data_IF_461190905419
#
_entry.id   IF_461190905419
#
_cell.length_a   1.000
_cell.length_b   1.000
_cell.length_c   1.000
_cell.angle_alpha   90.00
_cell.angle_beta   90.00
_cell.angle_gamma   90.00
#
_symmetry.space_group_name_H-M   'P 1'
#
loop_
_entity.id
_entity.type
_entity.pdbx_description
1 polymer ?
#
# COMPACT_ATOMS: atom_id res chain seq x y z
N UNK A 1 -13.29 -12.25 -8.99
CA UNK A 1 -12.36 -11.85 -10.16
C UNK A 1 -11.39 -11.13 -9.41
N UNK A 2 -10.26 -11.12 -10.18
CA UNK A 2 -8.85 -10.35 -9.46
C UNK A 2 -8.84 -9.84 -11.00
N UNK A 3 -8.05 -8.23 -10.04
CA UNK A 3 -7.58 -7.11 -11.37
C UNK A 3 -6.27 -7.08 -11.25
N UNK A 4 -5.59 -6.65 -11.66
CA UNK A 4 -4.08 -6.13 -11.19
C UNK A 4 -4.06 -4.46 -11.59
N UNK A 5 -3.86 -3.92 -10.95
CA UNK A 5 -3.74 -2.42 -10.67
C UNK A 5 -1.98 -1.79 -10.25
N UNK A 6 -1.81 -0.68 -10.68
CA UNK A 6 -0.87 -0.26 -10.38
C UNK A 6 -0.34 0.83 -9.80
N UNK A 7 0.46 1.28 -8.00
CA UNK A 7 0.64 2.78 -7.82
C UNK A 7 1.27 2.83 -8.07
N UNK A 8 0.91 4.39 -8.52
CA UNK A 8 2.40 5.30 -9.32
C UNK A 8 3.59 5.96 -8.54
N UNK A 9 3.75 5.21 -7.44
CA UNK A 9 5.19 5.37 -6.98
C UNK A 9 6.67 5.48 -7.35
N UNK A 10 6.33 4.21 -8.60
CA UNK A 10 7.54 3.80 -9.19
C UNK A 10 7.54 4.87 -10.03
N UNK A 11 6.80 5.92 -10.62
CA UNK A 11 7.23 6.93 -11.31
C UNK A 11 7.30 7.98 -10.68
N UNK A 12 6.77 8.52 -9.55
CA UNK A 12 7.23 9.60 -8.73
C UNK A 12 6.81 9.40 -7.65
N UNK A 13 7.50 10.16 -6.81
CA UNK A 13 7.62 9.46 -5.41
C UNK A 13 6.41 10.60 -4.25
N UNK A 14 6.14 10.03 -3.92
CA UNK A 14 4.52 10.81 -2.64
C UNK A 14 5.81 11.38 -1.49
N UNK A 15 6.81 10.87 -1.02
CA UNK A 15 7.52 11.23 0.53
C UNK A 15 8.79 11.76 -0.07
N UNK A 16 9.52 11.67 -1.23
CA UNK A 16 10.05 12.98 -1.66
C UNK A 16 9.84 13.06 -3.65
N UNK A 17 9.28 14.41 -3.67
CA UNK A 17 8.87 14.89 -4.55
C UNK A 17 9.66 14.91 -6.05
N UNK A 18 10.51 15.26 -5.62
CA UNK A 18 11.94 15.13 -6.61
C UNK A 18 12.44 14.30 -7.59
N UNK A 19 11.66 13.31 -6.72
CA UNK A 19 12.05 11.60 -7.08
C UNK A 19 10.84 11.56 -7.95
N UNK A 20 11.59 11.48 -9.44
CA UNK A 20 10.27 11.33 -11.00
C UNK A 20 9.37 12.92 -10.96
N UNK A 21 9.89 13.75 -10.38
CA UNK A 21 8.98 14.84 -10.27
C UNK A 21 8.88 15.78 -11.40
N UNK A 22 9.65 15.04 -12.54
CA UNK A 22 9.68 15.71 -14.18
C UNK A 22 8.90 14.72 -14.92
N UNK A 23 8.34 13.72 -14.46
CA UNK A 23 7.47 12.51 -15.08
C UNK A 23 5.83 12.88 -15.30
N UNK A 24 5.62 13.18 -15.94
CA UNK A 24 4.03 13.95 -16.27
C UNK A 24 3.27 12.80 -15.74
N UNK A 25 2.11 13.01 -15.11
CA UNK A 25 0.99 11.96 -14.92
C UNK A 25 0.91 11.11 -16.10
N UNK A 26 0.72 11.75 -17.30
CA UNK A 26 -0.28 11.21 -18.70
C UNK A 26 1.12 10.30 -19.13
N UNK A 27 2.38 10.26 -18.62
CA UNK A 27 3.04 9.70 -18.98
C UNK A 27 3.25 8.48 -17.99
N UNK A 28 3.00 8.11 -17.59
CA UNK A 28 2.77 6.98 -15.95
C UNK A 28 1.50 6.55 -16.54
N UNK A 29 0.13 7.07 -16.74
CA UNK A 29 -1.07 6.38 -17.24
C UNK A 29 -0.78 5.51 -18.59
N UNK A 30 0.06 5.56 -19.30
CA UNK A 30 0.07 5.61 -20.45
C UNK A 30 1.07 4.26 -20.77
N UNK A 31 2.35 4.98 -19.66
CA UNK A 31 3.12 3.65 -19.66
C UNK A 31 2.64 2.20 -18.83
N UNK A 32 1.62 2.40 -17.87
CA UNK A 32 0.93 1.62 -16.82
C UNK A 32 0.23 0.84 -17.86
N UNK A 33 -0.77 1.52 -18.78
CA UNK A 33 -1.66 0.88 -19.73
C UNK A 33 -1.30 0.06 -20.90
N UNK A 34 0.05 0.57 -21.04
CA UNK A 34 1.05 -0.24 -22.02
C UNK A 34 1.89 -1.70 -21.58
N UNK A 35 1.88 -1.61 -20.43
CA UNK A 35 2.43 -2.83 -19.43
C UNK A 35 1.40 -3.70 -18.84
N UNK A 36 -0.27 -3.21 -19.43
CA UNK A 36 -1.37 -3.79 -19.34
C UNK A 36 -1.69 -4.01 -18.17
N UNK A 37 -1.82 -3.07 -17.07
CA UNK A 37 -2.02 -2.34 -16.00
C UNK A 37 -3.86 -2.25 -16.44
N UNK A 38 -4.99 -2.35 -15.84
CA UNK A 38 -5.93 -2.07 -15.80
C UNK A 38 -7.05 -0.50 -14.63
N UNK A 39 -5.93 -0.87 -13.68
CA UNK A 39 -6.42 0.27 -12.61
C UNK A 39 -5.16 0.89 -12.02
N UNK A 40 -5.05 2.16 -11.34
CA UNK A 40 -3.99 2.99 -11.00
C UNK A 40 -4.55 3.78 -9.70
N UNK A 41 -3.55 3.94 -8.60
CA UNK A 41 -3.83 4.21 -7.30
C UNK A 41 -3.56 5.68 -7.25
N UNK A 42 -4.09 6.53 -6.14
CA UNK A 42 -3.95 7.79 -6.62
C UNK A 42 -2.17 8.62 -5.89
N UNK A 43 -1.93 8.97 -6.52
CA UNK A 43 -0.85 9.29 -6.20
C UNK A 43 -0.36 11.25 -6.16
N UNK A 44 0.24 11.60 -5.88
CA UNK A 44 0.70 13.19 -5.50
C UNK A 44 -0.37 13.92 -6.72
N UNK A 45 0.33 13.60 -7.80
CA UNK A 45 0.21 14.40 -9.64
C UNK A 45 -1.43 14.34 -9.93
N UNK A 46 -2.00 13.16 -9.40
CA UNK A 46 -3.50 13.29 -9.67
C UNK A 46 -4.33 14.55 -9.18
N UNK A 47 -5.43 15.07 -10.04
CA UNK A 47 -5.96 15.43 -9.54
C UNK A 47 -7.40 14.91 -8.66
N UNK A 48 -7.59 15.79 -7.17
CA UNK A 48 -8.16 15.33 -5.95
C UNK A 48 -9.73 15.80 -6.11
N UNK A 49 -10.50 15.68 -7.69
CA UNK A 49 -12.06 16.22 -7.89
C UNK A 49 -12.17 15.15 -9.00
N UNK A 50 -13.14 14.86 -8.52
CA UNK A 50 -13.80 13.26 -9.16
C UNK A 50 -14.20 13.93 -10.77
N UNK A 51 -14.59 14.91 -10.80
CA UNK A 51 -15.13 15.71 -11.92
C UNK A 51 -13.84 15.61 -13.44
N UNK A 52 -12.65 15.95 -12.87
CA UNK A 52 -11.57 16.69 -13.24
C UNK A 52 -10.34 15.32 -13.98
N UNK A 53 -10.71 14.07 -12.50
CA UNK A 53 -9.72 12.95 -12.31
C UNK A 53 -10.61 11.73 -13.19
N UNK A 54 -12.22 11.68 -13.43
CA UNK A 54 -12.61 10.61 -14.19
C UNK A 54 -12.00 10.67 -15.67
N UNK A 55 -12.05 11.80 -16.69
CA UNK A 55 -11.99 11.70 -17.70
C UNK A 55 -10.22 11.71 -18.40
N UNK A 56 -9.70 11.81 -16.98
CA UNK A 56 -8.30 11.55 -17.50
C UNK A 56 -7.92 10.33 -17.32
N UNK A 57 -8.34 9.21 -16.42
CA UNK A 57 -8.27 8.18 -16.14
C UNK A 57 -9.23 7.34 -17.16
N UNK A 58 -10.45 7.50 -17.71
CA UNK A 58 -11.01 6.85 -18.70
C UNK A 58 -10.38 7.14 -19.89
N UNK A 59 -9.38 8.46 -20.69
CA UNK A 59 -8.93 8.32 -21.32
C UNK A 59 -7.66 7.31 -21.95
N UNK A 60 -7.41 7.19 -20.50
CA UNK A 60 -6.08 5.83 -20.59
C UNK A 60 -6.56 4.38 -20.53
N UNK A 61 -7.79 4.32 -19.93
CA UNK A 61 -8.29 2.75 -19.78
C UNK A 61 -8.07 2.73 -18.39
N UNK A 62 -8.04 3.41 -17.39
CA UNK A 62 -7.66 3.24 -15.95
C UNK A 62 -9.25 3.17 -14.75
N UNK A 63 -9.47 2.54 -14.38
CA UNK A 63 -10.26 2.35 -12.94
C UNK A 63 -9.32 3.20 -11.77
N UNK A 64 -9.89 3.88 -11.20
CA UNK A 64 -8.72 4.45 -9.87
C UNK A 64 -9.19 3.24 -9.09
N UNK A 65 -8.21 2.74 -8.55
CA UNK A 65 -8.04 1.77 -7.60
C UNK A 65 -8.49 1.78 -6.30
N UNK A 66 -7.96 2.69 -5.63
CA UNK A 66 -7.86 3.62 -4.35
C UNK A 66 -6.79 4.75 -4.07
N UNK A 67 -6.76 5.03 -2.78
CA UNK A 67 -5.63 5.76 -2.26
C UNK A 67 -4.96 5.65 -0.82
N UNK A 68 -3.93 6.01 -0.54
CA UNK A 68 -3.32 6.42 1.06
C UNK A 68 -4.15 7.46 1.57
N UNK A 69 -4.45 7.14 2.46
CA UNK A 69 -4.75 7.99 3.94
C UNK A 69 -4.22 8.03 5.05
N UNK A 70 -3.44 8.97 5.34
CA UNK A 70 -3.04 9.38 6.84
C UNK A 70 -3.90 9.49 7.95
N UNK A 71 -3.92 8.22 8.98
CA UNK A 71 -4.83 8.86 9.87
C UNK A 71 -3.76 9.01 11.17
N UNK A 72 -4.65 10.27 12.09
CA UNK A 72 -4.17 10.29 13.22
C UNK A 72 -5.01 10.09 14.43
N UNK A 73 -5.42 8.89 14.23
CA UNK A 73 -6.39 8.11 14.96
C UNK A 73 -5.20 7.76 16.78
N UNK A 74 -3.99 7.72 17.02
CA UNK A 74 -3.21 7.65 17.92
C UNK A 74 -3.58 9.35 18.43
N UNK A 75 -3.86 10.13 18.00
CA UNK A 75 -3.78 11.62 18.16
C UNK A 75 -5.32 12.45 18.60
N UNK A 76 -6.03 12.17 17.33
CA UNK A 76 -7.50 12.57 17.46
C UNK A 76 -8.51 11.64 17.76
N UNK A 77 -9.82 12.31 17.77
CA UNK A 77 -10.76 11.30 18.20
C UNK A 77 -11.30 10.73 16.66
N UNK A 78 -12.41 9.74 16.48
CA UNK A 78 -12.84 9.49 15.43
C UNK A 78 -13.62 10.44 14.87
N UNK A 79 -14.66 11.37 15.83
CA UNK A 79 -15.09 12.27 14.84
C UNK A 79 -14.26 13.81 13.89
N UNK A 80 -13.06 13.88 14.91
CA UNK A 80 -12.04 14.65 14.24
C UNK A 80 -11.37 14.40 12.78
N UNK A 81 -11.41 12.62 12.83
CA UNK A 81 -10.48 11.73 11.78
C UNK A 81 -11.31 11.71 10.46
N UNK A 82 -13.41 11.66 10.90
CA UNK A 82 -14.18 11.41 9.95
C UNK A 82 -14.17 12.91 9.08
N UNK A 83 -13.93 13.91 9.90
CA UNK A 83 -13.95 15.41 9.25
C UNK A 83 -12.64 15.28 8.27
N UNK A 84 -11.74 15.37 9.06
CA UNK A 84 -10.15 14.80 8.09
C UNK A 84 -10.21 13.91 6.64
N UNK A 85 -10.71 12.86 6.98
CA UNK A 85 -10.83 12.10 5.87
C UNK A 85 -11.83 12.23 4.34
N UNK A 86 -12.89 13.29 4.67
CA UNK A 86 -14.01 13.94 4.24
C UNK A 86 -14.00 13.75 2.42
N UNK A 87 -12.99 14.65 2.80
CA UNK A 87 -12.58 14.84 1.02
C UNK A 87 -11.94 14.08 0.21
N UNK A 88 -11.34 13.23 0.96
CA UNK A 88 -10.84 11.99 0.04
C UNK A 88 -11.27 10.69 0.16
N UNK A 89 -12.29 10.30 1.15
CA UNK A 89 -13.52 9.66 0.80
C UNK A 89 -14.53 9.46 -0.45
N UNK A 90 -14.66 11.27 -0.19
CA UNK A 90 -16.02 11.42 -1.23
C UNK A 90 -15.26 11.15 -3.03
N UNK A 91 -13.49 11.77 -2.36
CA UNK A 91 -13.22 11.27 -3.67
C UNK A 91 -13.06 9.84 -4.26
N UNK A 92 -12.99 8.80 -3.56
CA UNK A 92 -12.77 7.98 -3.54
C UNK A 92 -14.39 7.37 -3.92
N UNK A 93 -15.25 7.29 -3.16
CA UNK A 93 -16.28 7.16 -3.47
C UNK A 93 -16.82 7.56 -4.79
N UNK A 94 -17.13 8.16 -4.91
CA UNK A 94 -17.22 9.15 -6.74
C UNK A 94 -16.69 8.49 -7.58
N UNK A 95 -15.36 7.81 -7.08
CA UNK A 95 -14.78 7.22 -8.58
C UNK A 95 -14.88 6.20 -8.48
N UNK A 96 -15.91 5.44 -7.58
CA UNK A 96 -16.19 3.96 -7.95
C UNK A 96 -15.49 2.78 -7.13
N UNK A 97 -14.32 3.46 -6.17
CA UNK A 97 -13.58 2.62 -5.44
C UNK A 97 -14.36 1.77 -4.33
N UNK A 98 -13.47 0.69 -3.84
CA UNK A 98 -14.36 -0.38 -3.28
C UNK A 98 -13.73 -0.37 -1.31
N UNK A 99 -12.45 0.45 -1.64
CA UNK A 99 -11.85 0.04 -0.44
C UNK A 99 -11.04 1.61 -0.44
N UNK A 100 -10.83 1.88 0.96
CA UNK A 100 -9.88 3.27 1.72
C UNK A 100 -8.59 2.49 1.86
N UNK A 101 -7.43 3.09 1.67
CA UNK A 101 -6.49 2.41 2.51
C UNK A 101 -5.59 3.34 3.47
N UNK A 102 -5.59 3.05 4.75
CA UNK A 102 -5.06 3.51 5.87
C UNK A 102 -4.44 3.37 6.51
N UNK A 103 -3.28 3.81 6.82
CA UNK A 103 -2.13 3.65 8.09
C UNK A 103 -2.07 4.58 8.96
N UNK A 104 -1.61 4.47 10.37
CA UNK A 104 -1.44 5.28 11.15
C UNK A 104 -0.21 6.07 10.94
N UNK A 105 -0.12 7.11 10.82
CA UNK A 105 0.68 7.91 10.48
C UNK A 105 1.28 9.09 11.80
N UNK A 106 0.79 9.01 13.11
CA UNK A 106 0.50 9.71 14.52
C UNK A 106 2.22 9.70 14.78
N UNK A 107 3.31 10.55 14.92
CA UNK A 107 4.83 9.97 14.99
C UNK A 107 5.22 9.06 14.04
N UNK A 108 4.80 8.85 12.65
CA UNK A 108 5.58 8.21 11.98
C UNK A 108 6.78 9.03 11.42
N UNK A 109 8.06 7.82 11.00
CA UNK A 109 9.23 8.89 10.55
C UNK A 109 9.42 8.16 9.43
N UNK A 110 8.83 7.56 8.87
CA UNK A 110 9.08 7.28 7.04
C UNK A 110 9.23 8.20 6.01
N UNK A 111 8.67 8.83 6.25
CA UNK A 111 8.93 10.15 5.44
C UNK A 111 9.94 11.17 6.04
N UNK A 112 10.88 10.68 6.83
CA UNK A 112 11.69 11.54 7.61
C UNK A 112 13.25 10.63 7.31
N UNK A 113 14.04 11.41 5.97
CA UNK A 113 15.41 10.92 5.72
C UNK A 113 16.14 10.97 6.77
N UNK A 114 16.16 11.79 8.08
CA UNK A 114 17.21 11.96 8.69
C UNK A 114 16.84 10.66 10.03
N UNK A 115 16.30 9.97 9.84
CA UNK A 115 15.96 9.00 11.42
C UNK A 115 15.62 7.48 10.86
N UNK A 116 16.84 7.24 11.58
CA UNK A 116 17.03 5.60 11.59
C UNK A 116 15.53 4.93 11.89
N UNK A 117 15.56 3.76 10.61
CA UNK A 117 14.56 3.27 11.26
C UNK A 117 14.12 2.19 12.69
N UNK A 118 15.37 2.24 13.38
CA UNK A 118 15.23 1.49 15.03
C UNK A 118 14.51 2.63 15.83
N UNK A 119 14.12 4.19 15.45
CA UNK A 119 13.51 5.22 15.92
C UNK A 119 12.60 5.05 15.46
N UNK A 120 11.73 4.44 15.01
CA UNK A 120 9.92 4.49 14.25
C UNK A 120 9.35 4.47 16.06
N UNK A 121 8.30 4.65 15.77
CA UNK A 121 7.35 4.46 17.07
C UNK A 121 6.75 3.62 17.23
N UNK A 122 6.69 3.25 18.76
CA UNK A 122 6.62 1.47 19.07
C UNK A 122 5.34 1.94 20.40
N UNK A 123 3.95 1.29 19.90
CA UNK A 123 3.07 1.11 20.60
C UNK A 123 3.25 0.74 21.61
N UNK A 124 2.75 1.56 23.06
CA UNK A 124 2.95 0.84 24.53
C UNK A 124 1.85 -0.54 24.77
N UNK A 125 2.19 -1.46 25.48
CA UNK A 125 1.16 -2.27 25.41
C UNK A 125 -0.17 -2.28 25.69
N UNK A 126 -0.39 -1.58 27.27
CA UNK A 126 -1.79 -0.75 26.97
C UNK A 126 -2.65 0.31 26.65
N UNK A 127 -1.87 0.70 25.47
CA UNK A 127 -2.64 1.34 24.05
C UNK A 127 -3.34 0.78 22.86
N UNK A 128 -2.73 -0.40 22.66
CA UNK A 128 -3.66 -1.52 21.76
C UNK A 128 -4.92 -1.66 21.92
N UNK A 129 -5.90 -1.65 22.99
CA UNK A 129 -7.06 -2.07 23.42
C UNK A 129 -8.18 -0.73 22.54
N UNK A 130 -7.05 0.71 23.31
CA UNK A 130 -7.87 1.75 23.11
C UNK A 130 -7.34 1.89 21.60
N UNK A 131 -6.22 2.00 20.97
CA UNK A 131 -6.04 2.06 19.33
C UNK A 131 -7.11 1.04 18.97
N UNK A 132 -7.08 -0.01 18.56
CA UNK A 132 -8.20 -0.99 17.80
C UNK A 132 -9.36 -0.44 17.81
N UNK A 133 -9.76 0.27 19.26
CA UNK A 133 -11.37 0.28 19.64
C UNK A 133 -11.86 1.74 18.54
N UNK A 134 -10.79 2.89 18.73
CA UNK A 134 -10.89 3.76 17.84
C UNK A 134 -10.85 3.54 16.03
N UNK A 135 -10.10 2.51 15.60
CA UNK A 135 -9.92 2.06 14.09
C UNK A 135 -11.52 1.27 13.60
N UNK A 136 -11.77 0.82 14.40
CA UNK A 136 -13.10 0.01 14.64
C UNK A 136 -14.22 0.85 13.73
N UNK A 137 -14.39 1.91 14.97
CA UNK A 137 -14.81 2.92 15.14
C UNK A 137 -14.95 4.00 13.87
N UNK A 138 -13.70 4.44 13.63
CA UNK A 138 -13.94 4.69 12.08
C UNK A 138 -13.65 4.40 10.84
N UNK A 139 -13.47 2.96 10.90
CA UNK A 139 -14.14 1.93 9.83
C UNK A 139 -15.59 1.43 9.56
N UNK A 140 -16.03 1.35 11.04
CA UNK A 140 -17.21 1.31 10.80
C UNK A 140 -18.36 2.73 10.15
N UNK A 141 -17.57 3.94 10.90
CA UNK A 141 -18.02 5.08 10.43
C UNK A 141 -17.93 5.61 8.63
N UNK A 142 -16.77 5.39 8.22
CA UNK A 142 -16.36 4.83 7.10
C UNK A 142 -17.24 4.29 6.10
N UNK A 143 -17.22 3.18 6.33
CA UNK A 143 -18.48 1.89 6.12
C UNK A 143 -19.57 2.22 5.76
N UNK A 144 -20.11 3.52 7.13
CA UNK A 144 -21.60 3.55 6.87
C UNK A 144 -21.75 5.19 5.62
N UNK A 145 -20.90 5.72 6.25
CA UNK A 145 -21.45 7.35 5.16
C UNK A 145 -20.77 6.93 3.97
N UNK A 146 -19.37 6.41 3.79
CA UNK A 146 -18.93 6.40 2.21
C UNK A 146 -19.33 4.58 1.38
N UNK A 147 -19.67 4.06 2.10
CA UNK A 147 -19.67 2.64 1.52
C UNK A 147 -18.45 1.91 1.09
N UNK A 148 -17.27 2.41 1.78
CA UNK A 148 -15.82 1.91 1.66
C UNK A 148 -15.22 0.90 2.91
N UNK A 149 -14.80 0.34 2.05
CA UNK A 149 -14.24 -0.69 3.39
C UNK A 149 -12.77 -0.30 3.61
N UNK A 150 -12.86 0.13 4.81
CA UNK A 150 -11.49 0.47 5.14
C UNK A 150 -10.56 -0.85 5.58
N UNK A 151 -9.11 -0.84 5.00
CA UNK A 151 -7.89 -1.58 5.00
C UNK A 151 -6.76 -1.00 5.32
N UNK A 152 -6.36 -1.16 6.94
CA UNK A 152 -4.78 -0.95 6.78
C UNK A 152 -3.70 -1.31 6.64
N UNK A 153 -3.10 -0.40 6.11
CA UNK A 153 -1.88 -0.71 5.74
C UNK A 153 -0.56 -0.59 6.45
N UNK A 154 0.03 -2.21 7.18
CA UNK A 154 1.08 -1.74 7.84
C UNK A 154 2.41 -1.24 6.65
N UNK A 155 3.15 -0.48 7.75
CA UNK A 155 4.11 0.27 6.71
C UNK A 155 5.46 0.02 7.81
N UNK A 156 6.84 0.25 7.29
CA UNK A 156 7.94 0.76 7.80
C UNK A 156 7.94 1.92 8.26
N UNK A 157 8.30 2.00 9.00
CA UNK A 157 8.87 3.52 10.03
C UNK A 157 7.47 3.69 10.83
N UNK A 158 6.46 3.11 10.88
CA UNK A 158 5.32 3.15 11.90
C UNK A 158 5.05 2.10 13.00
N UNK A 159 3.78 2.69 13.62
CA UNK A 159 3.48 1.90 14.77
C UNK A 159 3.18 0.47 14.76
N UNK A 160 2.75 0.02 13.58
CA UNK A 160 2.42 -1.55 13.13
C UNK A 160 3.16 -1.53 11.99
N UNK A 161 4.51 -2.02 12.23
CA UNK A 161 5.31 -2.84 11.07
C UNK A 161 5.98 -4.16 10.95
N UNK A 162 5.80 -4.74 12.01
CA UNK A 162 6.08 -6.29 12.32
C UNK A 162 4.87 -6.52 12.11
N UNK A 163 5.10 -8.28 12.10
CA UNK A 163 4.08 -9.27 11.78
C UNK A 163 3.75 -9.47 12.72
N UNK A 164 4.16 -9.60 14.22
CA UNK A 164 3.82 -9.23 15.86
C UNK A 164 2.75 -8.29 15.52
N UNK A 165 3.14 -6.95 15.30
CA UNK A 165 2.49 -6.20 15.38
C UNK A 165 1.31 -5.89 14.55
N UNK A 166 1.15 -6.48 13.42
CA UNK A 166 -0.24 -6.98 12.23
C UNK A 166 -1.46 -7.80 13.21
N UNK A 167 -0.31 -9.01 13.83
CA UNK A 167 -1.85 -10.01 14.93
C UNK A 167 -2.11 -9.00 15.55
N UNK A 168 -1.17 -8.58 16.55
CA UNK A 168 -2.00 -7.46 17.40
C UNK A 168 -2.80 -6.65 16.97
N UNK A 169 -2.87 -5.83 15.99
CA UNK A 169 -3.72 -5.07 15.83
C UNK A 169 -4.70 -5.52 15.10
N UNK A 170 -4.50 -6.14 14.22
CA UNK A 170 -5.92 -7.20 13.58
C UNK A 170 -6.32 -7.87 15.01
N UNK A 171 -5.80 -8.74 15.61
CA UNK A 171 -6.81 -9.35 16.81
C UNK A 171 -7.66 -7.71 17.81
N UNK A 172 -7.10 -6.44 17.97
CA UNK A 172 -7.62 -5.99 18.35
C UNK A 172 -8.89 -4.86 18.04
N UNK A 173 -8.80 -5.34 16.39
CA UNK A 173 -9.98 -4.58 15.89
C UNK A 173 -11.33 -5.42 15.49
N UNK A 174 -12.10 -4.88 15.48
CA UNK A 174 -13.51 -5.24 14.77
C UNK A 174 -13.55 -5.86 13.70
N UNK A 175 -14.02 -6.17 12.66
CA UNK A 175 -14.26 -7.00 11.52
C UNK A 175 -14.30 -6.26 10.25
N UNK A 176 -15.07 -4.21 10.68
CA UNK A 176 -15.03 -3.61 10.12
C UNK A 176 -13.67 -2.93 9.29
N UNK A 177 -12.66 -3.20 9.99
CA UNK A 177 -11.37 -3.10 9.52
C UNK A 177 -10.69 -4.27 9.02
N UNK A 178 -10.67 -4.04 7.53
CA UNK A 178 -9.73 -4.95 6.44
C UNK A 178 -7.96 -5.16 6.75
N UNK A 179 -7.74 -5.89 6.11
CA UNK A 179 -5.89 -5.80 5.79
C UNK A 179 -5.90 -5.40 4.82
N UNK A 180 -4.94 -4.43 4.51
CA UNK A 180 -3.77 -4.52 3.03
C UNK A 180 -3.11 -5.43 3.76
N UNK A 181 -2.75 -6.60 2.86
CA UNK A 181 -1.42 -7.11 2.68
C UNK A 181 -0.19 -6.40 1.63
N UNK A 182 0.43 -5.78 2.34
CA UNK A 182 1.59 -5.62 1.76
C UNK A 182 2.99 -6.91 1.76
N UNK A 183 3.39 -7.28 0.90
CA UNK A 183 4.22 -8.20 0.90
C UNK A 183 5.64 -7.67 1.04
N UNK A 184 6.30 -6.76 0.62
CA UNK A 184 7.36 -6.13 0.43
C UNK A 184 7.64 -5.35 1.96
N UNK A 185 6.42 -4.68 2.84
CA UNK A 185 6.75 -3.91 4.44
C UNK A 185 6.63 -5.04 5.06
N UNK A 186 5.91 -6.16 4.43
CA UNK A 186 5.86 -7.24 5.66
C UNK A 186 7.45 -7.95 5.91
N UNK A 187 7.59 -8.60 4.65
CA UNK A 187 8.96 -9.29 4.20
C UNK A 187 10.38 -8.29 5.15
N UNK A 188 9.95 -6.75 5.05
CA UNK A 188 11.17 -5.90 5.31
C UNK A 188 10.89 -5.94 6.90
N UNK A 189 10.04 -5.96 7.51
CA UNK A 189 9.29 -6.09 9.07
C UNK A 189 9.68 -7.43 9.71
N UNK A 190 10.32 -8.31 8.86
CA UNK A 190 10.80 -9.37 9.67
C UNK A 190 9.52 -10.65 9.94
N UNK A 191 8.70 -10.59 8.85
CA UNK A 191 7.43 -11.31 8.78
C UNK A 191 7.53 -11.91 7.32
N UNK A 192 6.46 -13.38 7.44
CA UNK A 192 6.16 -13.92 6.30
C UNK A 192 5.00 -13.40 5.57
N UNK A 193 4.77 -13.05 4.57
CA UNK A 193 3.55 -12.36 4.09
C UNK A 193 2.62 -14.00 3.61
N UNK A 194 3.09 -14.99 3.34
CA UNK A 194 2.33 -16.05 3.12
C UNK A 194 1.71 -16.62 4.68
N UNK A 195 2.51 -16.58 5.83
CA UNK A 195 1.82 -16.47 6.92
C UNK A 195 0.92 -15.78 7.32
N UNK A 196 0.53 -14.49 7.27
CA UNK A 196 0.40 -13.04 7.06
C UNK A 196 -1.44 -13.07 6.32
N UNK A 197 -0.91 -13.94 5.36
CA UNK A 197 -2.27 -13.89 4.62
C UNK A 197 -2.90 -15.16 4.44
N UNK A 198 -2.53 -16.41 5.25
CA UNK A 198 -3.23 -17.36 5.61
C UNK A 198 -4.26 -16.88 6.99
N UNK A 199 -3.30 -16.66 7.71
CA UNK A 199 -3.70 -16.09 9.22
C UNK A 199 -5.08 -15.00 8.96
N UNK A 200 -5.07 -14.17 8.27
CA UNK A 200 -6.05 -13.05 8.46
C UNK A 200 -6.94 -12.74 6.86
N UNK A 201 -7.00 -14.03 6.12
CA UNK A 201 -7.32 -14.57 4.41
C UNK A 201 -9.17 -13.58 4.88
N UNK A 202 -9.42 -13.59 5.91
CA UNK A 202 -11.13 -13.57 6.20
C UNK A 202 -11.04 -11.87 5.99
N UNK A 203 -10.11 -11.06 6.69
CA UNK A 203 -9.75 -9.86 6.13
C UNK A 203 -8.93 -9.05 5.77
N UNK A 204 -8.44 -9.49 4.71
CA UNK A 204 -7.33 -8.98 3.48
C UNK A 204 -8.69 -8.70 2.56
N UNK A 205 -8.62 -7.53 2.01
CA UNK A 205 -9.30 -6.75 1.05
C UNK A 205 -8.86 -5.96 -0.42
N UNK A 206 -7.51 -5.76 -0.17
CA UNK A 206 -6.47 -5.05 -0.65
C UNK A 206 -5.45 -5.78 -0.68
N UNK A 207 -4.31 -5.84 -1.43
CA UNK A 207 -3.08 -6.61 -1.67
C UNK A 207 -2.19 -5.80 -2.42
N UNK A 208 -0.93 -5.49 -1.70
CA UNK A 208 0.26 -5.18 -2.56
C UNK A 208 1.18 -5.92 -2.87
N UNK A 209 1.47 -5.80 -4.22
CA UNK A 209 2.94 -6.45 -4.29
C UNK A 209 4.08 -5.84 -4.76
N UNK A 210 4.83 -5.75 -3.44
CA UNK A 210 6.09 -5.18 -3.77
C UNK A 210 7.18 -6.06 -3.21
N UNK A 211 7.85 -6.54 -4.09
CA UNK A 211 9.42 -6.93 -4.19
C UNK A 211 10.46 -6.71 -3.02
N UNK A 212 11.44 -7.61 -2.86
CA UNK A 212 12.34 -6.79 -1.71
C UNK A 212 13.77 -7.41 -2.41
N UNK A 213 14.87 -6.92 -2.90
CA UNK A 213 16.30 -6.74 -2.75
C UNK A 213 17.12 -7.31 -2.22
N UNK A 214 17.16 -8.50 -1.47
CA UNK A 214 17.47 -9.54 -0.48
C UNK A 214 19.14 -8.78 0.23
N UNK A 215 19.70 -7.98 -0.60
CA UNK A 215 20.93 -7.77 0.11
C UNK A 215 20.80 -6.06 0.35
N UNK A 216 20.24 -5.38 -0.20
CA UNK A 216 19.88 -3.81 0.40
C UNK A 216 19.16 -4.01 1.40
N UNK A 217 18.25 -4.58 1.68
CA UNK A 217 17.38 -4.70 3.28
C UNK A 217 18.40 -5.09 3.81
N UNK A 218 19.14 -6.24 4.06
CA UNK A 218 19.96 -6.52 4.70
C UNK A 218 21.00 -5.45 5.17
N UNK A 219 21.37 -4.61 3.82
CA UNK A 219 22.64 -3.67 4.15
C UNK A 219 21.91 -2.26 5.20
N UNK A 220 20.56 -2.35 5.08
CA UNK A 220 20.07 -1.35 5.40
C UNK A 220 19.45 -1.52 6.61
N UNK A 221 19.61 -2.82 7.55
CA UNK A 221 19.42 -3.29 8.53
C UNK A 221 19.96 -3.25 9.60
N UNK A 222 21.96 -3.65 8.98
CA UNK A 222 23.15 -3.64 9.48
C UNK A 222 23.90 -2.13 10.33
N UNK A 223 23.06 -1.06 9.07
CA UNK A 223 23.88 0.07 9.17
C UNK A 223 23.07 0.78 9.33
N UNK A 224 21.66 0.80 9.98
CA UNK A 224 20.36 1.50 10.40
C UNK A 224 19.83 2.52 9.34
N UNK A 225 19.57 2.20 8.44
CA UNK A 225 19.42 3.36 7.42
C UNK A 225 17.87 3.95 7.80
N UNK A 226 17.40 5.08 7.32
CA UNK A 226 16.43 5.69 7.14
C UNK A 226 15.88 4.71 5.97
N UNK A 227 14.19 4.94 6.37
CA UNK A 227 13.40 4.67 4.96
C UNK A 227 13.18 4.84 3.90
N UNK A 228 13.56 6.27 3.77
CA UNK A 228 13.94 6.67 2.26
C UNK A 228 15.14 6.67 1.64
N UNK A 229 16.17 6.48 2.80
CA UNK A 229 17.61 6.52 1.83
C UNK A 229 17.77 4.73 1.54
N UNK A 230 16.92 3.44 2.12
CA UNK A 230 16.65 2.11 1.88
C UNK A 230 16.20 2.25 0.44
N UNK A 231 15.12 2.98 0.22
CA UNK A 231 13.99 3.31 -0.71
C UNK A 231 15.19 3.75 -2.33
N UNK A 232 15.82 4.84 -1.67
CA UNK A 232 17.02 5.72 -3.27
C UNK A 232 18.48 4.56 -3.17
N UNK A 233 18.40 3.64 -2.10
CA UNK A 233 19.42 2.97 -2.36
C UNK A 233 18.85 1.16 -3.43
N UNK A 234 17.52 1.17 -3.19
CA UNK A 234 16.75 0.12 -4.13
C UNK A 234 16.42 -1.24 -3.41
N UNK A 235 15.75 -0.96 -1.96
CA UNK A 235 15.03 -1.71 -1.26
C UNK A 235 14.24 -2.78 -1.93
N UNK A 236 13.03 -1.81 -2.25
CA UNK A 236 12.33 -2.59 -3.27
C UNK A 236 12.34 -2.43 -4.46
N UNK A 237 11.85 -3.60 -5.21
CA UNK A 237 11.40 -3.68 -6.50
C UNK A 237 9.92 -4.38 -6.90
N UNK A 238 9.65 -4.72 -8.33
CA UNK A 238 8.55 -5.15 -8.82
C UNK A 238 8.79 -6.82 -8.36
N UNK A 239 7.54 -7.46 -8.46
CA UNK A 239 7.16 -8.88 -7.89
C UNK A 239 8.25 -9.75 -9.42
N UNK A 240 8.65 -10.52 -8.49
CA UNK A 240 9.99 -11.68 -9.25
C UNK A 240 11.29 -11.31 -9.50
N UNK A 241 11.42 -9.62 -8.96
CA UNK A 241 13.14 -9.01 -9.07
C UNK A 241 13.77 -8.99 -7.62
N UNK A 242 12.93 -9.66 -7.00
CA UNK A 242 13.26 -10.20 -5.41
C UNK A 242 13.37 -10.89 -4.69
N UNK A 243 13.11 -11.15 -3.51
CA UNK A 243 13.45 -12.50 -2.86
C UNK A 243 11.78 -13.05 -2.61
N UNK A 244 10.61 -12.65 -3.20
CA UNK A 244 9.51 -13.43 -2.43
C UNK A 244 8.59 -14.02 -3.20
N UNK A 245 8.66 -15.15 -2.55
CA UNK A 245 7.84 -16.42 -3.31
C UNK A 245 6.29 -15.95 -3.24
N UNK A 246 5.82 -15.38 -4.21
CA UNK A 246 4.51 -15.06 -4.85
C UNK A 246 3.58 -15.90 -5.04
N UNK A 247 4.43 -16.98 -5.48
CA UNK A 247 3.00 -18.49 -6.00
C UNK A 247 2.94 -19.13 -4.89
N UNK A 248 3.79 -19.23 -3.50
CA UNK A 248 3.15 -19.40 -2.22
C UNK A 248 2.28 -18.48 -1.30
N UNK A 249 2.84 -17.35 -1.82
CA UNK A 249 1.73 -16.11 -0.85
C UNK A 249 0.25 -15.98 -1.76
N UNK A 250 0.18 -16.06 -2.70
CA UNK A 250 -1.06 -15.78 -3.94
C UNK A 250 -1.84 -17.44 -3.39
N UNK A 251 -1.14 -18.43 -3.52
CA UNK A 251 -2.22 -19.77 -2.89
C UNK A 251 -2.94 -19.69 -1.94
N UNK A 252 -2.24 -18.41 -0.72
CA UNK A 252 -3.17 -18.36 0.69
C UNK A 252 -4.04 -17.82 0.33
N UNK A 253 -4.52 -17.28 -0.74
CA UNK A 253 -5.19 -15.92 -0.64
C UNK A 253 -6.71 -16.53 -2.17
N UNK A 254 -6.46 -17.85 -1.88
CA UNK A 254 -8.16 -18.51 -2.73
C UNK A 254 -9.20 -17.95 -1.85
N UNK A 255 -9.98 -17.83 -3.40
CA UNK A 255 -10.95 -17.09 -3.08
C UNK A 255 -11.09 -15.25 -2.82
N UNK A 256 -10.09 -14.89 -2.88
CA UNK A 256 -9.79 -13.42 -3.03
C UNK A 256 -10.32 -12.91 -4.31
N UNK A 257 -11.05 -11.57 -4.15
CA UNK A 257 -11.86 -11.30 -5.07
C UNK A 257 -11.28 -9.13 -5.22
N UNK A 258 -10.70 -8.51 -6.38
CA UNK A 258 -10.53 -7.56 -6.12
C UNK A 258 -9.11 -6.92 -6.73
N UNK A 259 -8.68 -5.95 -6.30
CA UNK A 259 -7.11 -5.22 -6.97
C UNK A 259 -6.18 -6.40 -5.80
N UNK A 260 -5.35 -6.13 -6.76
CA UNK A 260 -3.81 -6.99 -6.56
C UNK A 260 -3.06 -5.84 -7.05
N UNK A 261 -2.03 -5.18 -6.47
CA UNK A 261 -1.65 -3.89 -7.13
C UNK A 261 0.00 -3.95 -6.94
N UNK A 262 0.51 -3.95 -8.37
CA UNK A 262 2.35 -3.66 -8.03
C UNK A 262 2.47 -2.90 -7.74
N UNK A 263 3.50 -2.30 -6.53
CA UNK A 263 3.89 -1.09 -5.97
C UNK A 263 4.91 -1.50 -5.84
N UNK A 264 6.04 -0.63 -6.38
CA UNK A 264 7.74 -0.47 -6.26
C UNK A 264 8.05 0.95 -6.03
N UNK A 265 8.20 1.34 -4.65
CA UNK A 265 9.06 2.28 -4.65
C UNK A 265 10.22 2.41 -4.89
N UNK A 266 10.62 2.81 -6.38
CA UNK A 266 11.79 2.93 -6.63
C UNK A 266 12.12 4.36 -7.27
N UNK A 267 13.61 4.67 -7.32
CA UNK A 267 13.80 5.72 -7.73
C UNK A 267 14.11 5.30 -9.80
N UNK A 268 13.07 6.29 -10.44
CA UNK A 268 12.93 6.35 -12.02
C UNK A 268 14.59 6.58 -12.79
N UNK A 269 15.10 6.74 -11.82
CA UNK A 269 17.07 7.21 -12.89
C UNK A 269 17.53 5.35 -12.35
N UNK A 270 17.32 4.94 -11.59
CA UNK A 270 17.73 3.29 -11.42
C UNK A 270 16.90 2.73 -11.93
N UNK A 271 15.90 2.26 -12.19
CA UNK A 271 14.37 1.47 -12.06
C UNK A 271 13.74 2.10 -12.91
N UNK A 272 13.81 1.78 -14.47
CA UNK A 272 13.41 3.01 -15.65
C UNK A 272 11.41 2.28 -15.54
N UNK A 273 10.66 3.40 -15.36
CA UNK A 273 9.41 2.98 -15.02
C UNK A 273 8.55 1.96 -15.89
N UNK A 274 8.74 2.15 -17.82
CA UNK A 274 8.15 1.56 -18.38
C UNK A 274 8.51 -0.16 -18.47
N UNK A 275 9.60 -0.02 -18.22
CA UNK A 275 10.67 -1.28 -18.13
C UNK A 275 10.15 -2.19 -16.62
N UNK A 276 10.36 -1.55 -15.96
CA UNK A 276 9.82 -2.18 -14.31
C UNK A 276 8.40 -2.50 -14.31
N UNK A 277 7.09 -1.33 -15.15
CA UNK A 277 6.55 -2.03 -14.92
C UNK A 277 5.61 -2.99 -15.81
N UNK A 278 6.32 -3.21 -16.67
CA UNK A 278 6.20 -4.58 -17.51
C UNK A 278 6.70 -5.52 -17.10
N UNK A 279 7.47 -5.65 -16.24
CA UNK A 279 8.46 -6.89 -15.75
C UNK A 279 7.21 -7.05 -14.58
N UNK A 280 6.57 -6.09 -13.92
CA UNK A 280 6.18 -6.43 -12.75
C UNK A 280 4.83 -7.19 -13.18
N UNK A 281 4.14 -6.58 -14.21
CA UNK A 281 2.47 -6.71 -14.79
C UNK A 281 2.74 -8.14 -14.76
N UNK A 282 3.93 -8.61 -16.00
CA UNK A 282 4.21 -9.54 -16.62
C UNK A 282 4.70 -11.11 -15.73
N UNK A 283 5.23 -10.50 -14.11
CA UNK A 283 5.58 -11.88 -13.22
C UNK A 283 4.41 -11.95 -12.76
N UNK A 284 3.65 -10.84 -12.04
CA UNK A 284 2.17 -11.23 -11.37
C UNK A 284 1.45 -12.06 -12.07
N UNK A 285 1.16 -11.67 -13.35
CA UNK A 285 0.30 -12.30 -14.10
C UNK A 285 0.85 -13.87 -14.24
N UNK A 286 2.08 -14.17 -14.23
CA UNK A 286 2.27 -15.47 -14.11
C UNK A 286 2.37 -16.13 -12.81
N UNK A 287 2.19 -15.53 -11.50
CA UNK A 287 2.62 -16.02 -10.24
C UNK A 287 0.85 -15.84 -9.66
N UNK A 288 -0.05 -15.53 -10.69
CA UNK A 288 -1.16 -15.65 -9.97
C UNK A 288 -1.84 -16.57 -10.82
N UNK A 289 -1.69 -16.79 -12.41
CA UNK A 289 -1.99 -18.38 -12.60
C UNK A 289 -1.19 -19.43 -12.27
N UNK A 290 -0.11 -19.21 -11.69
CA UNK A 290 0.78 -20.63 -11.45
C UNK A 290 0.27 -21.12 -9.95
N UNK A 291 -0.34 -19.62 -9.22
CA UNK A 291 -1.04 -20.01 -7.68
C UNK A 291 -2.61 -20.54 -8.02
N UNK A 292 -3.04 -20.81 -8.77
CA UNK A 292 -4.45 -21.20 -9.54
C UNK A 292 -5.64 -20.48 -8.71
N UNK A 293 -5.33 -18.57 -9.05
CA UNK A 293 -6.29 -17.47 -8.72
C UNK A 293 -6.60 -16.72 -9.93
N UNK A 294 -6.20 -17.54 -11.22
CA UNK A 294 -6.73 -17.06 -12.62
C UNK A 294 -8.16 -17.63 -12.94
#
# INVERSE_FOLDING_TARGET
MIRIGANPIGWSNDDMLEIGGDIPLETCLKEAREAGFTGMELGNKFPREAGKLKPILDAHGHALVSGWYSTELLVRDVAAEMEAVKAHATLLRDMGCSVLIAAETSNAIHSDITKPLSARPVLPKNRWDEFGTRYTHFAEAVKAEYGLQLVYHHHMGTVVQTEAEIDRFMGVTGPAVGLLLDTGHATWGGGDPARIARHWKARIHHVHCKDIREAVMWRSNREDWSFLESVLAGVYTVPGDGLIDYVRVLRELQGYSGWIVVEAEQDPKKAEPATYAKLGHTNLTRFIKEAGLA
#
